data_IF_164088258938
#
_entry.id   IF_164088258938
#
_cell.length_a   1.000
_cell.length_b   1.000
_cell.length_c   1.000
_cell.angle_alpha   90.00
_cell.angle_beta   90.00
_cell.angle_gamma   90.00
#
_symmetry.space_group_name_H-M   'P 1'
#
loop_
_entity.id
_entity.type
_entity.pdbx_description
1 polymer ?
#
# COMPACT_ATOMS: atom_id res chain seq x y z
N UNK A 1 25.27 3.28 -8.15
CA UNK A 1 26.40 4.56 -7.73
C UNK A 1 25.67 5.56 -6.81
N UNK A 2 24.39 6.43 -8.23
CA UNK A 2 23.85 7.31 -7.13
C UNK A 2 22.91 7.79 -6.04
N UNK A 3 22.29 6.23 -5.86
CA UNK A 3 21.53 5.87 -4.68
C UNK A 3 23.02 6.04 -3.40
N UNK A 4 23.71 5.37 -3.70
CA UNK A 4 25.04 5.23 -2.63
C UNK A 4 25.14 7.02 -2.58
N UNK A 5 25.03 7.59 -2.87
CA UNK A 5 25.34 9.25 -3.63
C UNK A 5 24.34 10.35 -2.53
N UNK A 6 23.46 9.32 -2.47
CA UNK A 6 22.01 9.88 -2.20
C UNK A 6 21.90 10.01 -0.42
N UNK A 7 22.20 8.28 -0.37
CA UNK A 7 22.16 8.13 1.13
C UNK A 7 23.54 8.55 1.79
N UNK A 8 24.50 8.81 1.52
CA UNK A 8 25.59 9.14 1.82
C UNK A 8 25.14 10.57 2.16
N UNK A 9 24.92 11.40 1.09
CA UNK A 9 23.99 12.89 1.47
C UNK A 9 23.36 13.22 2.20
N UNK A 10 22.43 12.39 2.47
CA UNK A 10 21.31 12.55 3.33
C UNK A 10 21.81 12.31 4.78
N UNK A 11 23.07 11.17 4.85
CA UNK A 11 23.28 11.02 6.43
C UNK A 11 24.25 12.33 6.42
N UNK A 12 25.22 12.44 5.72
CA UNK A 12 25.92 14.19 6.25
C UNK A 12 25.32 15.39 6.21
N UNK A 13 24.18 15.20 5.35
CA UNK A 13 23.14 16.45 5.83
C UNK A 13 22.66 16.37 7.03
N UNK A 14 22.03 15.24 7.60
CA UNK A 14 21.62 14.74 9.14
C UNK A 14 22.70 15.11 10.25
N UNK A 15 24.32 14.35 9.54
CA UNK A 15 25.21 14.74 10.85
C UNK A 15 25.67 16.39 10.90
N UNK A 16 25.30 17.27 9.64
CA UNK A 16 26.04 18.84 9.72
C UNK A 16 24.88 19.09 10.98
N UNK A 17 23.22 19.17 9.84
CA UNK A 17 22.46 19.67 11.32
C UNK A 17 22.04 19.30 12.70
N UNK A 18 22.65 18.52 12.76
CA UNK A 18 22.85 18.25 14.14
C UNK A 18 24.16 18.86 14.91
N UNK A 19 25.32 18.79 13.98
CA UNK A 19 25.95 19.52 14.89
C UNK A 19 25.98 21.00 15.05
N UNK A 20 25.48 21.29 14.02
CA UNK A 20 24.76 22.92 13.76
C UNK A 20 23.85 23.77 15.07
N UNK A 21 22.98 22.58 15.39
CA UNK A 21 22.43 22.79 16.59
C UNK A 21 22.95 22.66 17.84
N UNK A 22 23.89 21.62 17.46
CA UNK A 22 25.26 21.31 18.74
C UNK A 22 26.13 22.93 19.20
N UNK A 23 26.42 23.36 17.74
CA UNK A 23 27.65 24.84 18.37
C UNK A 23 26.58 25.71 18.17
N UNK A 24 25.47 26.01 18.60
CA UNK A 24 24.61 27.04 18.58
C UNK A 24 24.88 27.79 20.55
N UNK A 25 25.07 28.47 20.79
CA UNK A 25 25.25 28.89 22.34
C UNK A 25 23.82 29.11 22.52
N UNK A 26 23.10 29.50 21.94
CA UNK A 26 21.83 30.09 22.47
C UNK A 26 20.88 28.75 23.02
N UNK A 27 19.90 29.61 23.97
CA UNK A 27 19.55 28.28 24.62
C UNK A 27 17.74 28.31 23.40
N UNK A 28 17.97 29.61 23.13
CA UNK A 28 16.37 29.54 21.99
C UNK A 28 16.87 29.98 20.76
N UNK A 29 17.52 29.47 19.87
CA UNK A 29 17.56 29.79 18.21
C UNK A 29 16.03 30.33 17.73
N UNK A 30 15.40 31.13 17.35
CA UNK A 30 14.36 31.48 16.39
C UNK A 30 13.29 31.26 17.49
N UNK A 31 13.53 31.45 18.72
CA UNK A 31 12.37 31.46 19.91
C UNK A 31 11.64 29.78 20.29
N UNK A 32 12.36 28.88 19.78
CA UNK A 32 12.07 27.48 19.53
C UNK A 32 12.98 26.86 20.72
N UNK A 33 12.11 25.53 20.98
CA UNK A 33 13.39 25.21 22.46
C UNK A 33 14.39 24.15 21.57
N UNK A 34 15.43 23.56 22.17
CA UNK A 34 16.74 23.47 21.06
C UNK A 34 16.23 21.69 21.31
N UNK A 35 15.36 21.39 21.49
CA UNK A 35 14.52 19.58 21.90
C UNK A 35 13.92 19.87 20.20
N UNK A 36 13.18 20.79 20.02
CA UNK A 36 11.85 20.51 18.99
C UNK A 36 12.54 21.10 17.62
N UNK A 37 14.00 21.67 17.83
CA UNK A 37 14.81 21.69 16.57
C UNK A 37 15.62 19.97 16.35
N UNK A 38 15.90 19.22 17.45
CA UNK A 38 16.73 18.22 17.53
C UNK A 38 15.46 16.97 17.47
N UNK A 39 14.37 17.09 17.29
CA UNK A 39 12.89 16.24 16.98
C UNK A 39 12.61 16.95 15.43
N UNK A 40 12.78 17.68 15.14
CA UNK A 40 12.60 18.14 13.64
C UNK A 40 13.84 17.22 12.53
N UNK A 41 14.94 17.79 13.00
CA UNK A 41 16.02 16.53 12.15
C UNK A 41 15.17 15.38 11.91
N UNK A 42 15.28 14.76 12.98
CA UNK A 42 15.31 13.27 13.88
C UNK A 42 13.71 13.05 13.00
N UNK A 43 12.66 13.54 12.61
CA UNK A 43 11.09 13.49 12.43
C UNK A 43 11.02 13.09 10.51
N UNK A 44 11.62 14.26 10.10
CA UNK A 44 11.51 15.15 8.84
C UNK A 44 11.43 14.02 7.99
N UNK A 45 13.07 13.04 7.96
CA UNK A 45 13.11 11.91 7.15
C UNK A 45 12.06 10.50 7.29
N UNK A 46 11.52 10.77 8.17
CA UNK A 46 10.25 9.44 8.39
C UNK A 46 9.06 9.90 8.11
N UNK A 47 8.89 11.53 8.35
CA UNK A 47 7.24 11.33 7.65
C UNK A 47 7.03 11.29 6.10
N UNK A 48 8.14 11.39 5.20
CA UNK A 48 7.66 10.53 3.96
C UNK A 48 7.83 9.05 3.91
N UNK A 49 8.38 8.23 4.57
CA UNK A 49 8.19 6.85 4.65
C UNK A 49 6.72 6.38 5.45
N UNK A 50 6.58 7.32 6.59
CA UNK A 50 5.10 7.11 7.25
C UNK A 50 4.42 7.30 6.35
N UNK A 51 4.26 8.55 5.64
CA UNK A 51 3.54 8.99 4.56
C UNK A 51 2.89 7.70 3.13
N UNK A 52 4.09 7.21 2.96
CA UNK A 52 4.30 5.96 1.83
C UNK A 52 3.37 5.03 2.25
N UNK A 53 3.93 4.47 3.72
CA UNK A 53 3.07 3.21 4.37
C UNK A 53 1.77 3.68 4.55
N UNK A 54 1.09 4.90 5.28
CA UNK A 54 -0.35 5.33 5.16
C UNK A 54 -1.24 4.95 3.97
N UNK A 55 -0.33 5.56 3.08
CA UNK A 55 -0.99 5.54 1.59
C UNK A 55 -0.96 4.13 1.06
N UNK A 56 0.11 2.99 1.44
CA UNK A 56 -0.29 1.82 1.25
C UNK A 56 -1.09 0.86 1.82
N UNK A 57 -1.17 1.80 3.41
CA UNK A 57 -2.38 0.86 4.09
C UNK A 57 -3.39 1.19 3.59
N UNK A 58 -4.04 2.32 3.51
CA UNK A 58 -5.55 2.76 2.88
C UNK A 58 -5.59 2.80 1.86
N UNK A 59 -4.62 2.51 0.91
CA UNK A 59 -5.52 2.16 -0.92
C UNK A 59 -4.89 0.54 -0.37
N UNK A 60 -4.36 -0.09 0.08
CA UNK A 60 -4.63 -1.80 0.01
C UNK A 60 -5.83 -1.80 0.66
N UNK A 61 -7.15 -1.30 1.65
CA UNK A 61 -7.74 -1.68 1.98
C UNK A 61 -9.43 -1.39 0.92
N UNK A 62 -9.12 -0.33 -0.24
CA UNK A 62 -9.69 -0.46 -1.19
C UNK A 62 -9.72 -1.30 -2.54
N UNK A 63 -8.50 -2.19 -2.43
CA UNK A 63 -7.90 -3.51 -3.42
C UNK A 63 -8.24 -4.64 -3.11
N UNK A 64 -9.49 -4.82 -1.99
CA UNK A 64 -9.75 -6.32 -1.25
C UNK A 64 -11.13 -6.69 -2.27
N UNK A 65 -11.93 -5.83 -3.37
CA UNK A 65 -13.29 -6.28 -3.41
C UNK A 65 -13.27 -6.26 -4.90
N UNK A 66 -12.26 -7.20 -5.52
CA UNK A 66 -12.84 -7.72 -7.15
C UNK A 66 -11.93 -8.08 -7.84
N UNK A 67 -10.90 -8.91 -7.04
CA UNK A 67 -10.73 -10.44 -7.75
C UNK A 67 -11.83 -11.36 -8.18
N UNK A 68 -12.50 -10.93 -9.48
CA UNK A 68 -13.41 -11.69 -10.01
C UNK A 68 -12.82 -13.25 -9.85
N UNK A 69 -13.12 -14.04 -9.20
CA UNK A 69 -13.18 -15.74 -9.11
C UNK A 69 -13.68 -15.96 -10.09
N UNK A 70 -12.53 -16.70 -10.92
CA UNK A 70 -13.25 -17.43 -11.72
C UNK A 70 -14.20 -18.61 -11.18
N UNK A 71 -15.31 -17.92 -12.03
CA UNK A 71 -16.30 -19.04 -11.94
C UNK A 71 -16.39 -20.26 -12.41
N UNK A 72 -16.05 -21.43 -11.42
CA UNK A 72 -16.05 -22.18 -11.68
C UNK A 72 -16.83 -23.10 -13.08
N UNK A 73 -16.66 -24.44 -13.51
CA UNK A 73 -17.71 -24.39 -15.13
C UNK A 73 -18.70 -24.94 -14.65
N UNK A 74 -18.68 -25.54 -12.74
CA UNK A 74 -19.93 -26.28 -12.58
C UNK A 74 -21.08 -25.07 -11.87
N UNK A 75 -20.51 -23.73 -11.89
CA UNK A 75 -21.62 -22.76 -11.44
C UNK A 75 -22.11 -21.75 -12.15
N UNK A 76 -21.64 -22.27 -14.15
CA UNK A 76 -21.85 -21.48 -14.72
C UNK A 76 -23.94 -21.30 -15.26
N UNK A 77 -24.54 -20.43 -15.09
CA UNK A 77 -25.59 -20.86 -15.50
C UNK A 77 -26.48 -20.64 -16.97
N UNK A 78 -25.30 -20.59 -17.88
CA UNK A 78 -25.55 -21.59 -19.20
C UNK A 78 -25.27 -22.96 -19.45
N UNK A 79 -24.30 -23.38 -18.23
CA UNK A 79 -24.39 -25.36 -18.76
C UNK A 79 -25.37 -25.71 -18.12
N UNK A 80 -25.78 -25.13 -16.80
CA UNK A 80 -26.88 -25.53 -16.08
C UNK A 80 -28.06 -25.70 -17.26
N UNK A 81 -28.39 -24.56 -17.57
CA UNK A 81 -29.70 -24.48 -18.08
C UNK A 81 -29.58 -25.28 -19.81
N UNK A 82 -28.27 -25.20 -20.34
CA UNK A 82 -28.06 -26.43 -21.36
C UNK A 82 -28.22 -28.16 -21.05
N UNK A 83 -27.69 -28.47 -19.58
CA UNK A 83 -28.14 -29.83 -18.78
C UNK A 83 -29.73 -30.09 -19.51
N UNK A 84 -30.43 -28.91 -18.18
CA UNK A 84 -31.95 -29.19 -18.11
C UNK A 84 -32.84 -29.12 -19.54
N UNK A 85 -31.75 -28.63 -20.42
CA UNK A 85 -32.91 -28.57 -21.82
C UNK A 85 -32.69 -30.06 -22.66
N UNK A 86 -31.30 -30.62 -22.21
CA UNK A 86 -31.11 -32.23 -22.67
C UNK A 86 -32.06 -33.04 -21.71
N UNK A 87 -32.17 -33.21 -20.68
CA UNK A 87 -32.99 -34.37 -19.48
C UNK A 87 -34.06 -33.82 -20.40
N UNK A 88 -34.68 -32.73 -20.43
CA UNK A 88 -35.86 -32.34 -21.42
C UNK A 88 -36.31 -33.39 -22.71
N UNK A 89 -35.42 -33.43 -23.53
CA UNK A 89 -35.59 -34.04 -24.47
C UNK A 89 -35.45 -35.63 -24.35
N UNK A 90 -34.51 -36.02 -23.80
CA UNK A 90 -34.62 -37.42 -23.09
C UNK A 90 -35.58 -37.86 -22.51
N UNK A 91 -36.35 -37.26 -21.63
CA UNK A 91 -37.78 -37.70 -20.76
C UNK A 91 -38.75 -37.84 -22.01
N UNK A 92 -38.90 -36.78 -22.98
CA UNK A 92 -39.65 -36.90 -24.21
C UNK A 92 -39.97 -38.30 -25.38
N UNK A 93 -38.45 -38.42 -25.34
CA UNK A 93 -37.97 -39.41 -25.86
C UNK A 93 -38.74 -40.85 -25.35
N UNK A 94 -38.08 -40.99 -24.09
CA UNK A 94 -38.17 -42.51 -23.55
C UNK A 94 -39.75 -42.49 -22.84
N UNK A 95 -40.69 -40.99 -22.61
CA UNK A 95 -42.14 -41.25 -22.70
C UNK A 95 -42.89 -41.49 -23.48
N UNK A 96 -42.42 -41.30 -24.78
CA UNK A 96 -43.18 -42.09 -26.12
C UNK A 96 -42.52 -43.44 -26.75
N UNK A 97 -41.83 -44.66 -25.43
CA UNK A 97 -42.02 -46.10 -25.82
C UNK A 97 -42.71 -46.30 -24.64
#
# INVERSE_FOLDING_TARGET
MLRLLLGLGYIALTVYAIADVAQHPDPKPFGLPRWLWIATIIVVPFLGAIAWLVIKFVGNADAGSSRRKPVAPDDDPEYLAWLEQQRRRKEREHGSE
#
